data_IF_215956150116
#
_entry.id   IF_215956150116
#
_cell.length_a   1.000
_cell.length_b   1.000
_cell.length_c   1.000
_cell.angle_alpha   90.00
_cell.angle_beta   90.00
_cell.angle_gamma   90.00
#
_symmetry.space_group_name_H-M   'P 1'
#
loop_
_entity.id
_entity.type
_entity.pdbx_description
1 polymer ?
#
# COMPACT_ATOMS: atom_id res chain seq x y z
N UNK A 1 13.92 -29.27 0.49
CA UNK A 1 14.29 -28.38 -1.22
C UNK A 1 12.76 -27.39 -1.30
N UNK A 2 11.71 -27.81 -0.86
CA UNK A 2 10.61 -26.75 -1.60
C UNK A 2 10.88 -25.35 -0.75
N UNK A 3 10.72 -25.31 0.80
CA UNK A 3 10.53 -23.60 1.52
C UNK A 3 11.90 -23.14 0.90
N UNK A 4 13.05 -23.51 0.20
CA UNK A 4 13.65 -22.31 -0.22
C UNK A 4 13.15 -21.61 -1.83
N UNK A 5 12.22 -22.72 -2.91
CA UNK A 5 11.96 -21.99 -3.81
C UNK A 5 10.54 -21.23 -3.73
N UNK A 6 9.87 -21.28 -2.80
CA UNK A 6 8.93 -20.44 -2.28
C UNK A 6 9.17 -18.79 -1.87
N UNK A 7 10.55 -18.91 -1.37
CA UNK A 7 11.02 -17.61 -0.86
C UNK A 7 11.30 -16.91 -2.19
N UNK A 8 11.85 -17.33 -2.85
CA UNK A 8 12.39 -16.98 -4.75
C UNK A 8 10.95 -16.20 -5.16
N UNK A 9 10.38 -16.78 -5.10
CA UNK A 9 8.75 -16.41 -5.98
C UNK A 9 8.89 -15.33 -5.92
N UNK A 10 8.47 -15.29 -4.33
CA UNK A 10 7.79 -13.90 -3.47
C UNK A 10 8.86 -12.67 -3.73
N UNK A 11 10.49 -12.54 -3.94
CA UNK A 11 11.11 -10.97 -4.56
C UNK A 11 11.42 -11.51 -6.16
N UNK A 12 11.07 -12.20 -7.00
CA UNK A 12 10.99 -12.22 -8.27
C UNK A 12 9.81 -11.57 -8.91
N UNK A 13 8.87 -11.26 -8.38
CA UNK A 13 7.74 -10.41 -9.15
C UNK A 13 7.39 -8.83 -8.48
N UNK A 14 8.46 -8.68 -7.58
CA UNK A 14 9.29 -7.60 -7.10
C UNK A 14 10.47 -7.00 -7.73
N UNK A 15 11.78 -7.65 -8.86
CA UNK A 15 12.27 -7.78 -9.83
C UNK A 15 11.78 -6.82 -11.05
N UNK A 16 10.29 -6.90 -10.96
CA UNK A 16 9.92 -6.70 -12.34
C UNK A 16 9.55 -5.02 -12.21
N UNK A 17 9.51 -4.58 -10.93
CA UNK A 17 9.08 -3.44 -10.82
C UNK A 17 9.86 -2.08 -11.18
N UNK A 18 9.51 -1.66 -12.61
CA UNK A 18 10.56 -0.77 -12.91
C UNK A 18 11.39 -1.23 -14.28
N UNK A 19 10.66 -1.94 -15.23
CA UNK A 19 10.86 -2.21 -16.84
C UNK A 19 9.88 -1.11 -17.59
N UNK A 20 10.88 -0.60 -17.90
CA UNK A 20 10.09 0.23 -19.05
C UNK A 20 9.13 -0.20 -20.65
N UNK A 21 7.87 0.46 -19.57
CA UNK A 21 6.47 0.02 -20.75
C UNK A 21 7.03 0.92 -21.98
N UNK A 22 7.87 -0.22 -22.96
CA UNK A 22 7.80 0.02 -24.42
C UNK A 22 6.10 -0.96 -24.58
N UNK A 23 5.63 0.42 -25.08
CA UNK A 23 3.69 -0.06 -25.20
C UNK A 23 3.59 -0.46 -26.82
N UNK A 24 4.99 -1.63 -27.09
CA UNK A 24 4.79 -2.23 -28.43
C UNK A 24 4.54 -4.42 -28.16
N UNK A 25 3.33 -4.22 -27.87
CA UNK A 25 2.73 -6.13 -28.23
C UNK A 25 2.36 -6.79 -26.74
N UNK A 26 1.42 -5.82 -25.77
CA UNK A 26 1.61 -7.06 -24.58
C UNK A 26 0.27 -7.68 -24.03
N UNK A 27 -0.61 -7.69 -24.81
CA UNK A 27 -2.04 -8.67 -24.42
C UNK A 27 -1.21 -9.66 -23.25
N UNK A 28 -0.61 -10.44 -24.22
CA UNK A 28 -0.25 -11.61 -23.60
C UNK A 28 0.75 -11.77 -22.37
N UNK A 29 1.47 -10.86 -22.51
CA UNK A 29 2.41 -10.75 -21.40
C UNK A 29 1.66 -9.37 -20.22
N UNK A 30 0.85 -8.79 -20.25
CA UNK A 30 -0.34 -8.00 -19.76
C UNK A 30 -0.63 -9.06 -18.37
N UNK A 31 -1.36 -10.46 -18.44
CA UNK A 31 -2.19 -11.13 -18.47
C UNK A 31 -1.04 -12.06 -16.93
N UNK A 32 0.08 -12.28 -18.12
CA UNK A 32 1.12 -12.97 -17.33
C UNK A 32 1.20 -12.43 -16.08
N UNK A 33 1.78 -11.53 -16.06
CA UNK A 33 2.29 -10.12 -15.37
C UNK A 33 1.75 -10.08 -14.18
N UNK A 34 -0.13 -10.11 -14.42
CA UNK A 34 -1.22 -9.56 -13.66
C UNK A 34 -1.50 -11.05 -12.44
N UNK A 35 -1.53 -12.43 -13.53
CA UNK A 35 -1.40 -13.71 -12.76
C UNK A 35 0.07 -13.92 -11.88
N UNK A 36 1.31 -13.24 -11.88
CA UNK A 36 1.95 -13.56 -11.11
C UNK A 36 1.79 -12.76 -9.92
N UNK A 37 1.35 -11.31 -10.16
CA UNK A 37 1.09 -10.38 -8.59
C UNK A 37 0.13 -11.37 -7.86
N UNK A 38 -0.70 -11.55 -8.34
CA UNK A 38 -1.95 -11.98 -7.95
C UNK A 38 -1.92 -13.42 -7.47
N UNK A 39 -0.78 -14.06 -7.61
CA UNK A 39 -0.36 -15.80 -7.28
C UNK A 39 0.65 -15.52 -5.91
N UNK A 40 1.14 -14.01 -5.60
CA UNK A 40 2.01 -14.24 -4.93
C UNK A 40 1.72 -13.59 -3.72
N UNK A 41 0.43 -12.67 -4.20
CA UNK A 41 -0.25 -11.60 -3.20
C UNK A 41 -1.34 -12.58 -2.19
N UNK A 42 -1.56 -13.66 -3.29
CA UNK A 42 -2.48 -14.91 -2.45
C UNK A 42 -1.72 -15.88 -1.61
N UNK A 43 -0.56 -16.47 -2.05
CA UNK A 43 0.59 -16.59 -1.11
C UNK A 43 0.72 -15.74 0.35
N UNK A 44 1.35 -14.49 0.17
CA UNK A 44 0.90 -14.00 1.26
C UNK A 44 -0.34 -13.47 2.26
N UNK A 45 -0.94 -13.51 1.68
CA UNK A 45 -2.46 -13.76 2.56
C UNK A 45 -2.50 -14.36 3.28
N UNK A 46 -2.54 -15.43 2.55
CA UNK A 46 -3.04 -17.06 3.19
C UNK A 46 -1.71 -16.98 4.74
N UNK A 47 -0.68 -16.55 4.47
CA UNK A 47 0.45 -16.37 5.32
C UNK A 47 0.15 -15.48 6.59
N UNK A 48 -0.56 -14.45 6.07
CA UNK A 48 -0.89 -13.25 6.83
C UNK A 48 -1.58 -13.44 8.39
N UNK A 49 -1.44 -12.85 9.47
CA UNK A 49 -2.22 -12.61 10.65
C UNK A 49 -3.14 -11.94 9.93
N UNK A 50 -4.20 -11.75 11.17
CA UNK A 50 -5.09 -10.71 11.17
C UNK A 50 -5.10 -9.66 11.33
N UNK A 51 -5.21 -7.96 10.72
CA UNK A 51 -4.64 -6.82 10.99
C UNK A 51 -3.79 -6.01 10.61
N UNK A 52 -3.02 -7.30 9.15
CA UNK A 52 -2.20 -6.66 8.96
C UNK A 52 -1.69 -5.90 7.89
N UNK A 53 -1.64 -4.64 8.05
CA UNK A 53 -1.30 -3.65 6.78
C UNK A 53 0.55 -4.04 6.21
N UNK A 54 0.20 -3.60 4.94
CA UNK A 54 1.73 -3.80 3.88
C UNK A 54 2.01 -2.90 3.49
N UNK A 55 2.15 -1.19 4.46
CA UNK A 55 2.76 -0.43 3.90
C UNK A 55 4.41 0.17 4.92
N UNK A 56 4.83 0.86 4.42
CA UNK A 56 5.86 1.22 5.31
C UNK A 56 5.50 2.36 6.30
N UNK A 57 4.37 2.69 6.49
CA UNK A 57 3.84 3.45 7.42
C UNK A 57 3.93 5.02 7.49
N UNK A 58 3.48 5.94 7.85
CA UNK A 58 3.28 7.27 7.71
C UNK A 58 3.45 7.80 9.61
N UNK A 59 4.38 8.57 9.86
CA UNK A 59 4.10 9.83 11.23
C UNK A 59 3.87 11.09 11.18
N UNK A 60 3.18 11.94 11.91
CA UNK A 60 2.73 12.96 11.88
C UNK A 60 2.19 13.14 13.45
N UNK A 61 2.44 13.91 14.20
CA UNK A 61 2.00 14.20 15.68
C UNK A 61 0.69 14.59 15.37
N UNK A 62 -0.09 15.17 14.55
CA UNK A 62 -0.91 16.41 14.71
C UNK A 62 -1.93 15.22 13.92
N UNK A 63 -2.06 14.07 13.21
CA UNK A 63 -2.82 13.20 12.73
C UNK A 63 -2.72 11.84 13.79
N UNK A 64 -2.06 11.34 14.50
CA UNK A 64 -2.08 10.52 15.88
C UNK A 64 -2.58 11.10 17.21
N UNK A 65 -2.76 12.01 17.22
CA UNK A 65 -3.78 12.91 18.04
C UNK A 65 -5.03 13.09 17.55
N UNK A 66 -5.10 13.50 16.36
CA UNK A 66 -6.85 13.58 15.71
C UNK A 66 -7.16 12.19 15.71
N UNK A 67 -6.45 10.99 15.54
CA UNK A 67 -6.59 9.43 15.50
C UNK A 67 -7.23 9.35 16.63
N UNK A 68 -6.34 9.26 17.41
CA UNK A 68 -6.78 8.94 18.99
C UNK A 68 -7.92 9.48 19.57
N UNK A 69 -8.50 11.06 19.29
CA UNK A 69 -9.97 11.88 19.20
C UNK A 69 -10.70 10.90 19.16
N UNK A 70 -10.93 10.73 17.61
CA UNK A 70 -11.54 10.13 16.62
C UNK A 70 -12.36 9.08 17.08
N UNK A 71 -11.12 7.67 17.60
CA UNK A 71 -11.55 6.66 17.89
C UNK A 71 -10.27 6.18 18.93
N UNK A 72 -11.07 6.52 20.35
CA UNK A 72 -10.41 6.39 21.40
C UNK A 72 -10.01 4.95 21.83
N UNK A 73 -8.52 4.62 22.24
CA UNK A 73 -8.22 3.21 22.33
C UNK A 73 -7.95 2.81 21.29
N UNK A 74 -7.36 3.23 20.20
CA UNK A 74 -7.06 2.94 18.62
C UNK A 74 -5.69 2.36 18.90
N UNK A 75 -5.29 2.98 19.56
CA UNK A 75 -3.58 2.19 19.92
C UNK A 75 -3.34 0.86 20.79
N UNK A 76 -4.57 0.40 21.57
CA UNK A 76 -4.91 -0.79 22.71
C UNK A 76 -5.09 -1.90 21.93
N UNK A 77 -5.61 -1.99 20.79
CA UNK A 77 -5.24 -3.05 19.35
C UNK A 77 -3.85 -3.27 19.14
N UNK A 78 -3.55 -4.77 18.55
CA UNK A 78 -1.92 -4.85 18.80
C UNK A 78 -1.78 -4.06 17.28
N UNK A 79 -1.25 -3.04 17.34
CA UNK A 79 -0.93 -1.85 16.31
C UNK A 79 0.03 -0.64 16.89
N UNK A 80 1.02 -0.60 15.69
CA UNK A 80 1.97 0.96 15.69
C UNK A 80 1.25 1.97 15.48
N UNK A 81 0.24 2.29 14.70
CA UNK A 81 -0.69 3.22 14.39
C UNK A 81 0.10 4.01 13.07
N UNK A 82 1.17 3.66 13.11
CA UNK A 82 2.11 4.48 11.55
C UNK A 82 1.01 3.75 10.30
N UNK A 83 0.84 2.38 10.21
CA UNK A 83 0.14 1.96 9.04
C UNK A 83 -0.95 2.83 9.04
N UNK A 84 -2.13 3.21 9.87
CA UNK A 84 -3.56 3.91 9.70
C UNK A 84 -3.29 5.34 9.47
N UNK A 85 -1.94 5.93 10.14
CA UNK A 85 -1.52 6.99 9.96
C UNK A 85 -1.19 7.66 8.72
N UNK A 86 -0.80 6.55 7.65
CA UNK A 86 -0.61 6.62 6.49
C UNK A 86 -2.13 6.91 5.37
N UNK A 87 -3.47 5.99 6.10
CA UNK A 87 -4.08 6.04 5.81
C UNK A 87 -5.55 7.39 5.99
N UNK A 88 -5.02 7.57 6.82
CA UNK A 88 -5.72 8.96 7.66
C UNK A 88 -5.10 10.26 6.85
N UNK A 89 -3.76 9.97 6.99
CA UNK A 89 -2.90 11.10 5.82
C UNK A 89 -3.32 11.95 4.48
N UNK A 90 -3.80 10.46 4.09
CA UNK A 90 -4.30 10.33 2.72
C UNK A 90 -5.67 10.69 2.38
N UNK A 91 -6.55 10.47 3.56
CA UNK A 91 -7.97 10.49 3.45
C UNK A 91 -7.88 12.49 3.97
N UNK A 92 -7.45 12.80 4.97
CA UNK A 92 -7.29 14.33 5.52
C UNK A 92 -7.15 15.33 3.93
N UNK A 93 -6.13 14.67 3.37
CA UNK A 93 -5.87 15.55 2.16
C UNK A 93 -7.39 15.54 1.08
N UNK A 94 -8.14 15.20 1.26
CA UNK A 94 -9.23 15.29 0.38
C UNK A 94 -10.05 16.93 0.65
N UNK A 95 -10.32 17.16 -0.17
CA UNK A 95 -11.05 18.65 0.04
C UNK A 95 -12.66 17.98 0.54
N UNK A 96 -12.86 17.52 1.74
CA UNK A 96 -14.19 16.90 2.38
C UNK A 96 -13.71 17.47 3.51
N UNK A 97 -14.70 17.74 4.68
CA UNK A 97 -14.67 17.64 6.03
C UNK A 97 -15.15 15.60 6.45
N UNK A 98 -13.76 15.13 7.42
CA UNK A 98 -13.58 14.04 7.57
C UNK A 98 -15.58 13.99 8.24
N UNK A 99 -16.23 14.35 8.90
CA UNK A 99 -17.69 14.69 9.03
C UNK A 99 -18.74 14.66 8.13
N UNK A 100 -18.29 14.44 6.79
CA UNK A 100 -19.09 15.28 5.77
C UNK A 100 -18.78 13.74 4.34
N UNK A 101 -19.30 12.49 5.08
CA UNK A 101 -19.07 11.37 4.69
C UNK A 101 -20.49 10.63 4.10
N UNK A 102 -21.13 10.92 4.88
CA UNK A 102 -22.82 10.52 5.31
C UNK A 102 -23.54 10.15 3.76
N UNK A 103 -23.10 10.84 2.72
CA UNK A 103 -23.85 10.43 1.44
C UNK A 103 -23.02 10.08 0.35
N UNK A 104 -21.33 9.92 0.77
CA UNK A 104 -20.33 9.59 -0.07
C UNK A 104 -20.30 8.09 -0.48
N UNK A 105 -19.82 7.82 -1.75
CA UNK A 105 -19.11 6.42 -1.98
C UNK A 105 -17.80 6.49 -1.98
N UNK A 106 -16.91 5.89 -0.93
CA UNK A 106 -15.61 5.60 -0.94
C UNK A 106 -15.21 4.30 -1.79
N UNK A 107 -14.33 4.46 -2.69
CA UNK A 107 -13.70 2.80 -3.21
C UNK A 107 -11.89 3.11 -2.89
N UNK A 108 -11.86 1.69 -2.06
CA UNK A 108 -10.35 1.61 -2.26
C UNK A 108 -9.80 0.78 -2.93
N UNK A 109 -8.88 1.04 -4.41
CA UNK A 109 -8.57 0.35 -4.96
C UNK A 109 -7.36 -0.43 -4.87
N UNK A 110 -6.99 -1.56 -4.74
CA UNK A 110 -5.44 -2.09 -3.99
C UNK A 110 -6.15 -2.59 -3.14
N UNK A 111 -6.86 -2.71 -1.89
CA UNK A 111 -7.42 -2.90 -0.80
C UNK A 111 -6.58 -4.40 0.19
N UNK A 112 -5.91 -4.93 -0.71
CA UNK A 112 -5.20 -5.84 -0.21
C UNK A 112 -6.78 -7.06 0.84
N UNK A 113 -5.90 -7.10 1.92
CA UNK A 113 -6.68 -7.71 3.19
C UNK A 113 -7.95 -7.50 3.65
N UNK A 114 -7.78 -5.69 3.63
CA UNK A 114 -9.20 -4.78 3.79
C UNK A 114 -9.14 -4.24 4.94
N UNK A 115 -7.82 -4.28 5.77
CA UNK A 115 -7.85 -3.38 6.95
C UNK A 115 -7.74 -1.90 6.87
N UNK A 116 -7.08 -1.65 5.91
CA UNK A 116 -7.11 0.40 5.74
C UNK A 116 -8.58 0.81 5.42
N UNK A 117 -9.07 0.15 4.09
CA UNK A 117 -10.45 0.03 4.08
C UNK A 117 -11.78 0.13 5.77
N UNK A 118 -11.07 -0.70 6.40
CA UNK A 118 -11.70 -1.23 7.98
C UNK A 118 -11.24 -0.09 8.94
N UNK A 119 -10.01 0.14 8.55
CA UNK A 119 -9.27 1.77 9.23
C UNK A 119 -10.37 2.77 9.40
N UNK A 120 -10.40 3.74 7.64
CA UNK A 120 -11.21 4.66 7.51
C UNK A 120 -12.68 4.53 7.62
N UNK A 121 -12.92 3.42 7.73
CA UNK A 121 -14.43 3.38 8.23
C UNK A 121 -14.85 3.46 9.69
N UNK A 122 -13.62 3.51 10.11
CA UNK A 122 -13.80 4.23 11.52
C UNK A 122 -13.72 5.59 12.33
N UNK A 123 -13.15 6.25 10.49
CA UNK A 123 -12.76 7.46 11.30
C UNK A 123 -13.78 8.22 10.52
N UNK A 124 -14.90 7.95 9.29
CA UNK A 124 -15.58 8.55 8.79
C UNK A 124 -16.49 7.70 8.50
N UNK A 125 -17.94 8.17 8.82
CA UNK A 125 -18.89 7.35 8.53
C UNK A 125 -19.32 7.65 7.11
N UNK A 126 -19.54 7.11 5.93
CA UNK A 126 -19.51 6.79 4.86
C UNK A 126 -20.77 5.95 4.28
N UNK A 127 -21.47 6.43 3.29
CA UNK A 127 -22.81 5.73 2.50
C UNK A 127 -22.21 4.67 2.53
N UNK A 128 -21.13 4.21 1.70
CA UNK A 128 -20.93 3.30 1.26
C UNK A 128 -19.30 3.42 0.79
N UNK A 129 -18.86 2.12 1.15
CA UNK A 129 -16.86 1.85 1.00
C UNK A 129 -16.72 0.28 0.58
N UNK A 130 -16.06 0.60 -0.29
CA UNK A 130 -15.81 -0.76 -1.19
C UNK A 130 -14.40 -0.90 -1.47
N UNK A 131 -13.80 -2.14 -0.91
CA UNK A 131 -12.26 -2.74 -1.20
C UNK A 131 -12.35 -3.15 -2.78
N UNK A 132 -11.49 -2.94 -3.46
CA UNK A 132 -11.24 -3.74 -4.53
C UNK A 132 -9.70 -4.44 -4.12
N UNK A 133 -9.24 -5.70 -4.59
CA UNK A 133 -8.23 -6.45 -5.08
C UNK A 133 -8.28 -6.90 -6.14
N UNK A 134 -7.24 -7.38 -6.78
CA UNK A 134 -7.28 -8.64 -7.77
C UNK A 134 -6.85 -10.05 -7.59
N UNK A 135 -6.11 -10.01 -5.48
CA UNK A 135 -6.56 -11.13 -5.08
C UNK A 135 -7.43 -12.00 -4.63
N UNK A 136 -8.12 -12.65 -5.00
CA UNK A 136 -9.54 -13.21 -4.75
C UNK A 136 -9.69 -13.87 -3.30
N UNK A 137 -8.36 -14.88 -2.75
CA UNK A 137 -8.03 -15.33 -1.48
C UNK A 137 -8.13 -13.63 -0.24
N UNK A 138 -7.76 -12.59 -0.67
CA UNK A 138 -7.56 -11.60 0.12
C UNK A 138 -9.04 -10.98 0.41
N UNK A 139 -9.29 -10.91 -1.20
CA UNK A 139 -11.04 -10.56 -0.81
C UNK A 139 -12.05 -11.38 -0.21
N UNK A 140 -11.83 -13.16 0.15
CA UNK A 140 -12.60 -13.77 0.96
C UNK A 140 -12.34 -13.84 2.39
N UNK A 141 -11.24 -13.28 2.42
CA UNK A 141 -10.61 -13.23 4.01
C UNK A 141 -10.94 -11.70 4.17
N UNK A 142 -11.20 -10.91 3.82
CA UNK A 142 -12.23 -9.57 4.38
C UNK A 142 -13.08 -9.52 4.40
N UNK A 143 -13.77 -10.22 3.34
CA UNK A 143 -15.49 -10.07 3.57
C UNK A 143 -15.73 -11.09 4.61
N UNK A 144 -15.30 -12.39 5.12
CA UNK A 144 -15.37 -12.60 6.14
C UNK A 144 -15.01 -12.66 7.58
N UNK A 145 -14.12 -11.31 7.53
CA UNK A 145 -13.57 -10.79 8.87
C UNK A 145 -14.35 -8.88 9.34
N UNK A 146 -14.53 -8.38 8.28
CA UNK A 146 -14.54 -7.02 8.46
C UNK A 146 -15.62 -6.65 7.62
N UNK A 147 -16.56 -7.35 6.52
CA UNK A 147 -17.64 -6.62 6.02
C UNK A 147 -18.71 -6.65 7.14
N UNK A 148 -19.38 -5.28 6.70
CA UNK A 148 -20.99 -5.05 7.68
C UNK A 148 -22.04 -4.59 6.59
N UNK A 149 -22.43 -3.66 7.31
CA UNK A 149 -23.63 -2.73 6.61
C UNK A 149 -22.58 -1.36 6.45
N UNK A 150 -22.66 -1.28 5.12
CA UNK A 150 -21.32 0.04 4.18
C UNK A 150 -20.37 -0.32 4.39
N UNK A 151 -19.90 -1.37 4.39
CA UNK A 151 -18.41 -2.23 4.19
C UNK A 151 -18.07 -3.29 3.58
N UNK A 152 -18.06 -3.18 2.39
CA UNK A 152 -17.81 -4.65 1.54
C UNK A 152 -16.76 -4.92 0.74
N UNK A 153 -15.99 -5.89 0.29
CA UNK A 153 -15.23 -6.47 -0.54
C UNK A 153 -15.07 -6.68 -1.55
N UNK A 154 -14.84 -6.62 -3.32
CA UNK A 154 -14.88 -7.20 -4.14
C UNK A 154 -13.54 -7.64 -4.88
N UNK A 155 -13.13 -8.71 -6.19
CA UNK A 155 -12.70 -8.75 -6.57
C UNK A 155 -12.91 -8.21 -7.74
N UNK A 156 -11.46 -7.69 -8.47
CA UNK A 156 -11.85 -7.07 -9.75
C UNK A 156 -10.14 -6.04 -9.90
N UNK A 157 -10.07 -5.95 -11.51
CA UNK A 157 -8.48 -5.44 -11.49
C UNK A 157 -8.69 -3.57 -11.55
N UNK A 158 -7.44 -3.25 -11.30
CA UNK A 158 -7.49 -1.63 -11.27
C UNK A 158 -7.47 -1.03 -12.52
N UNK A 159 -7.57 -2.05 -13.57
CA UNK A 159 -7.12 -1.23 -14.86
C UNK A 159 -8.62 -1.46 -15.65
N UNK A 160 -9.67 -2.20 -15.09
CA UNK A 160 -10.84 -2.21 -15.80
C UNK A 160 -11.60 -2.13 -14.44
N UNK A 161 -11.93 -1.12 -13.92
CA UNK A 161 -12.97 -1.38 -12.52
C UNK A 161 -14.83 -1.40 -12.91
N UNK A 162 -15.08 -2.75 -11.56
CA UNK A 162 -16.55 -2.79 -12.14
C UNK A 162 -17.17 -1.72 -11.36
N UNK A 163 -16.85 -0.59 -12.03
CA UNK A 163 -18.12 0.57 -11.37
C UNK A 163 -18.16 1.66 -12.43
N UNK A 164 -19.63 1.98 -12.30
CA UNK A 164 -20.01 2.44 -13.22
C UNK A 164 -19.26 4.05 -13.56
N UNK A 165 -19.67 4.63 -14.43
CA UNK A 165 -19.48 6.03 -15.09
C UNK A 165 -19.69 7.10 -13.41
N UNK A 166 -18.80 7.65 -13.15
CA UNK A 166 -19.49 9.14 -11.95
C UNK A 166 -20.08 8.39 -10.83
N UNK A 167 -20.08 7.11 -10.36
CA UNK A 167 -20.85 6.99 -9.13
C UNK A 167 -20.03 6.55 -7.68
N UNK A 168 -18.51 6.86 -7.71
CA UNK A 168 -17.51 7.12 -7.01
C UNK A 168 -17.28 9.05 -6.34
N UNK A 169 -17.65 8.95 -4.97
CA UNK A 169 -17.17 10.12 -4.35
C UNK A 169 -15.68 10.27 -4.06
N UNK A 170 -14.88 9.50 -3.60
CA UNK A 170 -13.64 9.65 -3.15
C UNK A 170 -13.06 8.09 -3.26
N UNK A 171 -11.89 8.04 -4.13
CA UNK A 171 -10.90 7.00 -4.71
C UNK A 171 -9.60 6.81 -3.99
N UNK A 172 -9.40 6.19 -3.17
CA UNK A 172 -8.05 5.61 -2.51
C UNK A 172 -7.38 4.71 -3.02
N UNK A 173 -5.88 5.36 -3.03
CA UNK A 173 -5.23 3.83 -3.54
C UNK A 173 -3.92 4.13 -2.65
N UNK A 174 -3.64 3.21 -2.22
CA UNK A 174 -1.91 3.08 -0.96
C UNK A 174 -1.15 2.04 -1.55
N UNK A 175 0.03 2.36 -1.91
CA UNK A 175 1.25 1.56 -1.87
C UNK A 175 0.35 0.64 -3.11
N UNK A 176 -0.16 0.55 -4.13
CA UNK A 176 -0.98 -0.84 -4.67
C UNK A 176 -0.37 0.06 -6.34
N UNK A 177 -0.43 0.89 -6.77
CA UNK A 177 -0.58 1.23 -8.23
C UNK A 177 1.26 0.75 -8.61
N UNK A 178 2.27 1.02 -8.10
CA UNK A 178 3.46 0.56 -8.64
C UNK A 178 3.89 -1.15 -8.97
N UNK A 179 2.63 -1.57 -8.46
CA UNK A 179 2.49 -3.28 -9.30
C UNK A 179 1.44 -3.17 -10.60
N UNK A 180 0.92 -2.01 -10.99
CA UNK A 180 -0.14 -2.40 -12.26
C UNK A 180 1.32 -1.52 -13.58
N UNK A 181 0.52 -2.51 -14.49
CA UNK A 181 0.93 -2.84 -16.20
C UNK A 181 1.24 -1.77 -16.25
N UNK A 182 -0.42 -0.65 -16.26
CA UNK A 182 -0.46 0.11 -16.86
C UNK A 182 -1.06 1.55 -15.89
N UNK A 183 -0.25 2.22 -15.32
CA UNK A 183 -0.66 3.06 -14.85
C UNK A 183 -1.92 4.32 -15.36
N UNK A 184 -1.53 4.62 -16.85
CA UNK A 184 -2.45 5.25 -17.33
C UNK A 184 -3.73 4.76 -17.58
N UNK A 185 -3.84 3.27 -17.86
CA UNK A 185 -5.20 2.83 -17.96
C UNK A 185 -6.25 2.89 -16.68
N UNK A 186 -5.17 2.58 -15.48
CA UNK A 186 -5.75 3.02 -14.19
C UNK A 186 -6.12 4.51 -13.84
N UNK A 187 -5.60 4.94 -14.54
CA UNK A 187 -5.62 6.71 -14.15
C UNK A 187 -6.74 6.90 -15.12
N UNK A 188 -6.94 6.67 -16.49
CA UNK A 188 -7.78 6.14 -17.00
C UNK A 188 -9.63 5.98 -16.24
N UNK A 189 -9.19 4.64 -16.19
CA UNK A 189 -10.28 4.16 -14.89
C UNK A 189 -11.04 5.62 -13.59
N UNK A 190 -9.64 5.68 -12.77
CA UNK A 190 -10.57 6.71 -12.22
C UNK A 190 -10.48 7.61 -12.13
N UNK A 191 -10.81 8.60 -13.70
CA UNK A 191 -11.36 9.28 -14.34
C UNK A 191 -12.40 9.01 -14.17
N UNK A 192 -12.97 7.86 -15.13
CA UNK A 192 -13.99 6.97 -15.43
C UNK A 192 -15.38 7.26 -14.05
N UNK A 193 -14.72 6.37 -13.40
CA UNK A 193 -15.87 6.22 -11.81
C UNK A 193 -15.83 7.11 -10.95
N UNK A 194 -14.91 7.72 -10.83
CA UNK A 194 -15.41 9.37 -10.17
C UNK A 194 -16.77 10.47 -11.08
N UNK A 195 -17.17 10.45 -10.09
CA UNK A 195 -17.88 11.61 -10.22
C UNK A 195 -17.70 12.93 -10.38
N UNK A 196 -18.20 13.93 -11.34
CA UNK A 196 -17.32 15.37 -11.24
C UNK A 196 -17.48 16.09 -10.54
N UNK A 197 -16.12 16.42 -9.63
CA UNK A 197 -16.19 17.04 -8.10
C UNK A 197 -15.54 15.82 -7.15
N UNK A 198 -15.25 14.75 -7.65
CA UNK A 198 -14.92 13.91 -6.81
C UNK A 198 -13.64 13.73 -7.09
N UNK A 199 -13.04 13.24 -5.70
CA UNK A 199 -11.42 13.05 -5.66
C UNK A 199 -10.66 11.92 -5.55
N UNK A 200 -9.44 11.85 -6.01
CA UNK A 200 -9.01 10.31 -5.79
C UNK A 200 -7.41 11.17 -5.52
N UNK A 201 -7.84 10.41 -4.56
CA UNK A 201 -5.98 10.16 -3.30
C UNK A 201 -5.23 9.18 -3.45
N UNK A 202 -3.93 9.33 -3.72
CA UNK A 202 -2.86 8.57 -4.10
C UNK A 202 -1.47 8.40 -3.04
N UNK A 203 -0.96 7.44 -2.50
CA UNK A 203 -0.22 7.19 -2.27
C UNK A 203 1.02 6.45 -2.50
N UNK A 204 2.25 6.57 -2.96
CA UNK A 204 3.02 5.10 -3.48
C UNK A 204 4.43 5.93 -2.89
N UNK A 205 5.14 4.76 -3.34
CA UNK A 205 6.79 4.96 -3.59
C UNK A 205 7.40 5.00 -5.14
N UNK A 206 8.40 5.72 -4.94
CA UNK A 206 8.84 6.19 -6.32
C UNK A 206 10.19 5.81 -6.63
N UNK A 207 10.94 5.10 -7.66
CA UNK A 207 12.24 5.58 -8.34
C UNK A 207 11.85 7.34 -9.07
N UNK A 208 13.47 7.76 -9.30
CA UNK A 208 13.11 9.12 -9.80
C UNK A 208 12.34 8.67 -11.23
N UNK A 209 12.62 7.39 -12.44
CA UNK A 209 11.97 7.30 -13.32
C UNK A 209 10.36 7.08 -13.38
N UNK A 210 9.82 6.43 -12.56
CA UNK A 210 8.51 6.08 -12.13
C UNK A 210 7.85 7.36 -11.71
N UNK A 211 8.50 8.75 -11.22
CA UNK A 211 7.95 9.87 -10.46
C UNK A 211 8.10 11.08 -11.68
N UNK A 212 8.99 10.56 -12.64
CA UNK A 212 8.62 11.48 -13.80
C UNK A 212 7.93 10.64 -15.09
N UNK A 213 8.13 9.07 -14.66
CA UNK A 213 6.32 9.10 -15.93
C UNK A 213 4.90 9.51 -15.37
N UNK A 214 4.57 9.52 -14.16
CA UNK A 214 3.36 10.16 -13.31
C UNK A 214 3.89 11.08 -13.64
N UNK A 215 4.35 12.14 -13.70
CA UNK A 215 4.40 13.85 -14.12
C UNK A 215 4.19 13.62 -15.31
N UNK A 216 4.77 13.35 -16.70
CA UNK A 216 4.11 12.79 -18.12
C UNK A 216 2.85 12.43 -17.74
N UNK A 217 1.87 11.85 -17.41
CA UNK A 217 0.69 11.33 -16.92
C UNK A 217 0.12 12.41 -16.78
N UNK A 218 0.55 13.05 -15.51
CA UNK A 218 -0.64 14.57 -14.78
C UNK A 218 -0.58 15.71 -16.25
N UNK A 219 0.36 15.79 -16.81
CA UNK A 219 0.57 16.90 -18.22
C UNK A 219 -0.60 16.12 -19.00
N UNK A 220 -0.90 14.77 -19.48
CA UNK A 220 -2.40 14.73 -20.24
C UNK A 220 -3.48 14.76 -19.53
N UNK A 221 -4.53 15.43 -20.75
CA UNK A 221 -6.16 15.68 -20.34
C UNK A 221 -6.75 14.53 -19.94
N UNK A 222 -6.48 14.30 -18.80
CA UNK A 222 -7.49 12.33 -18.51
C UNK A 222 -8.18 13.20 -18.11
N UNK A 223 -8.96 14.09 -17.74
CA UNK A 223 -10.29 14.70 -16.78
C UNK A 223 -9.62 15.04 -15.86
N UNK A 224 -8.59 14.99 -14.83
CA UNK A 224 -7.90 14.60 -13.78
C UNK A 224 -7.66 15.98 -13.30
N UNK A 225 -7.49 16.96 -12.87
CA UNK A 225 -7.03 18.27 -12.30
C UNK A 225 -6.20 17.91 -10.52
N UNK A 226 -4.74 17.95 -11.05
CA UNK A 226 -3.75 17.25 -9.27
C UNK A 226 -3.86 19.06 -8.81
N UNK A 227 -4.62 18.83 -7.74
CA UNK A 227 -4.33 19.77 -6.66
C UNK A 227 -3.59 19.56 -5.20
N UNK A 228 -2.91 18.80 -5.40
CA UNK A 228 -1.75 17.92 -4.55
C UNK A 228 -0.93 17.38 -4.58
N UNK A 229 0.04 17.57 -4.32
CA UNK A 229 1.70 16.85 -4.67
C UNK A 229 2.61 16.84 -3.18
N UNK A 230 2.62 16.13 -2.73
CA UNK A 230 3.50 16.56 -1.16
C UNK A 230 4.33 15.16 -0.98
N UNK A 231 5.65 15.54 -1.11
CA UNK A 231 6.73 14.31 -0.39
C UNK A 231 6.49 14.35 1.23
N UNK A 232 6.17 13.20 1.10
CA UNK A 232 6.13 12.68 2.62
C UNK A 232 7.53 11.61 3.10
N UNK A 233 8.23 11.90 2.34
CA UNK A 233 9.50 10.61 2.92
C UNK A 233 10.02 10.63 4.05
N UNK A 234 9.89 11.94 4.98
CA UNK A 234 10.05 12.71 5.92
C UNK A 234 9.34 11.76 6.97
N UNK A 235 7.91 11.64 6.62
CA UNK A 235 7.07 11.43 7.74
C UNK A 235 6.89 9.19 7.35
N UNK A 236 7.70 9.29 6.27
CA UNK A 236 7.60 7.69 6.24
C UNK A 236 9.00 6.81 6.98
N UNK A 237 10.09 7.62 6.95
CA UNK A 237 11.27 7.50 7.40
C UNK A 237 10.74 7.91 8.48
N UNK A 238 10.34 8.83 9.68
CA UNK A 238 9.99 8.62 10.77
C UNK A 238 9.52 7.75 10.97
N UNK A 239 8.29 6.85 10.84
CA UNK A 239 7.62 5.92 11.02
C UNK A 239 8.54 4.31 10.71
N UNK A 240 9.34 4.48 9.95
CA UNK A 240 10.04 3.25 9.84
C UNK A 240 11.36 3.01 11.17
N UNK A 241 12.00 4.39 11.76
CA UNK A 241 12.35 4.46 12.79
C UNK A 241 12.13 4.50 14.01
N UNK A 242 10.51 4.76 13.92
CA UNK A 242 9.62 4.61 15.05
C UNK A 242 9.55 3.17 15.32
N UNK A 243 9.72 2.19 14.35
CA UNK A 243 8.85 0.73 14.29
C UNK A 243 10.59 -0.04 14.46
N UNK A 244 11.27 0.40 14.57
CA UNK A 244 12.85 -0.36 14.51
C UNK A 244 13.41 0.41 15.64
N UNK A 245 13.04 1.39 16.08
CA UNK A 245 13.86 1.75 17.88
C UNK A 245 13.39 0.26 18.78
N UNK A 246 14.53 0.34 19.42
CA UNK A 246 14.84 -0.51 20.74
C UNK A 246 13.15 -1.23 21.21
N UNK A 247 12.19 -0.19 20.82
CA UNK A 247 11.40 -0.11 22.31
C UNK A 247 9.90 -0.16 20.89
N UNK A 248 10.17 -0.19 19.89
CA UNK A 248 9.45 0.30 18.16
C UNK A 248 8.87 -1.99 18.87
N UNK A 249 7.88 -1.75 17.56
CA UNK A 249 6.70 -2.48 17.49
C UNK A 249 7.82 -4.06 16.63
N UNK A 250 8.83 -3.65 15.75
CA UNK A 250 9.23 -4.88 15.20
C UNK A 250 10.21 -5.84 15.81
N UNK A 251 11.26 -4.97 17.35
CA UNK A 251 11.83 -5.30 18.12
C UNK A 251 11.03 -6.04 19.16
N UNK A 252 9.26 -5.24 19.76
CA UNK A 252 8.40 -6.30 20.35
C UNK A 252 8.05 -7.23 20.41
N UNK A 253 7.65 -7.68 18.93
CA UNK A 253 7.29 -8.60 18.17
C UNK A 253 8.54 -9.90 17.96
N UNK A 254 9.94 -9.61 17.97
CA UNK A 254 10.75 -11.01 18.36
C UNK A 254 10.70 -11.02 19.56
N UNK A 255 10.55 -9.98 20.21
CA UNK A 255 10.56 -10.50 22.08
C UNK A 255 9.44 -11.17 22.24
N UNK A 256 8.16 -11.07 21.93
CA UNK A 256 7.11 -11.70 22.14
C UNK A 256 7.22 -13.46 21.53
N UNK A 257 7.45 -13.57 19.99
CA UNK A 257 7.42 -14.67 19.11
C UNK A 257 8.83 -15.33 20.00
N UNK A 258 8.33 -16.62 20.26
CA UNK A 258 8.81 -18.09 20.53
C UNK A 258 9.37 -18.85 19.78
N UNK A 259 10.82 -17.92 18.86
CA UNK A 259 10.96 -18.23 17.67
C UNK A 259 12.45 -18.40 17.86
N UNK A 260 13.06 -19.50 17.58
CA UNK A 260 14.43 -20.62 17.71
C UNK A 260 15.81 -19.13 17.46
N UNK A 261 16.88 -19.03 18.48
CA UNK A 261 17.61 -18.21 18.25
C UNK A 261 18.85 -17.79 17.05
N UNK A 262 18.90 -18.52 16.23
CA UNK A 262 19.13 -18.71 14.96
C UNK A 262 18.19 -17.81 14.09
N UNK A 263 16.77 -18.25 13.88
CA UNK A 263 15.45 -17.23 13.25
C UNK A 263 15.59 -16.26 13.96
N UNK A 264 15.76 -16.00 15.19
CA UNK A 264 15.55 -14.03 15.96
C UNK A 264 16.96 -13.42 15.25
N UNK A 265 18.18 -14.17 15.13
CA UNK A 265 19.30 -13.37 14.83
C UNK A 265 18.97 -12.98 13.33
N UNK A 266 18.72 -14.15 12.14
CA UNK A 266 18.14 -13.61 10.76
C UNK A 266 17.16 -12.81 10.64
N UNK A 267 15.81 -13.02 11.38
CA UNK A 267 14.94 -11.79 11.53
C UNK A 267 15.67 -10.25 11.95
N UNK A 268 16.39 -9.66 12.70
CA UNK A 268 17.52 -8.85 12.80
C UNK A 268 17.91 -8.32 11.91
N UNK A 269 18.46 -9.24 11.24
CA UNK A 269 19.46 -8.84 10.22
C UNK A 269 18.83 -8.65 8.55
N UNK A 270 17.77 -8.93 8.53
CA UNK A 270 17.03 -9.41 7.62
C UNK A 270 15.08 -8.39 7.37
N UNK A 271 14.81 -8.47 8.67
CA UNK A 271 13.47 -7.69 8.49
C UNK A 271 13.31 -6.13 8.44
N UNK A 272 14.59 -5.01 8.92
CA UNK A 272 14.62 -3.72 8.32
C UNK A 272 14.52 -3.78 7.03
N UNK A 273 15.47 -4.14 6.05
CA UNK A 273 15.23 -4.50 4.84
C UNK A 273 13.70 -4.23 4.03
N UNK A 274 12.74 -5.47 4.89
CA UNK A 274 11.50 -5.60 4.13
C UNK A 274 10.35 -4.75 4.69
N UNK A 275 11.09 -3.18 5.86
CA UNK A 275 10.23 -2.59 6.25
C UNK A 275 10.72 -0.99 5.63
N UNK A 276 12.04 -1.28 4.58
CA UNK A 276 12.43 -0.07 3.94
C UNK A 276 13.60 0.89 4.86
N UNK A 277 14.11 -0.19 5.21
CA UNK A 277 15.42 -0.10 6.08
C UNK A 277 16.45 0.67 5.22
N UNK A 278 16.67 0.25 4.08
CA UNK A 278 17.22 0.70 3.03
C UNK A 278 16.88 2.93 2.69
N UNK A 279 15.33 2.69 2.86
CA UNK A 279 15.42 4.15 2.34
C UNK A 279 15.11 5.28 3.97
N UNK A 280 14.76 4.40 4.92
CA UNK A 280 15.21 5.29 5.83
C UNK A 280 16.87 5.65 6.51
N UNK A 281 17.67 5.08 5.46
CA UNK A 281 18.92 5.00 6.11
C UNK A 281 20.16 4.20 6.77
N UNK A 282 18.87 3.24 6.52
CA UNK A 282 20.10 2.09 7.65
C UNK A 282 20.86 1.45 6.26
N UNK A 283 21.86 0.91 6.91
CA UNK A 283 22.74 0.19 6.06
C UNK A 283 22.98 -1.41 6.18
N UNK A 284 23.37 -2.07 5.22
CA UNK A 284 23.77 -3.13 5.90
C UNK A 284 24.39 -3.73 6.80
N UNK A 285 24.50 -4.28 7.69
CA UNK A 285 25.49 -5.19 8.51
C UNK A 285 26.74 -5.60 7.45
N UNK A 286 27.64 -5.53 8.18
CA UNK A 286 28.60 -7.10 7.11
C UNK A 286 28.55 -7.85 6.89
N UNK A 287 28.19 -8.68 7.93
CA UNK A 287 27.07 -9.93 8.02
C UNK A 287 26.48 -10.04 6.52
N UNK A 288 25.28 -8.59 6.83
CA UNK A 288 23.91 -9.06 5.42
C UNK A 288 24.59 -8.80 4.50
N UNK A 289 25.39 -8.02 4.27
CA UNK A 289 26.92 -7.91 2.93
C UNK A 289 27.16 -9.31 2.11
N UNK A 290 27.72 -10.18 3.44
CA UNK A 290 28.68 -11.46 3.47
C UNK A 290 27.22 -12.12 2.74
N UNK A 291 26.29 -12.26 3.49
CA UNK A 291 24.95 -13.36 2.93
C UNK A 291 24.25 -12.75 1.73
N UNK A 292 24.53 -11.61 0.91
CA UNK A 292 24.06 -11.43 -0.40
C UNK A 292 25.24 -11.52 -1.05
N UNK A 293 26.44 -11.29 -0.86
CA UNK A 293 27.71 -11.69 -1.46
C UNK A 293 27.13 -13.22 -1.81
N UNK A 294 27.54 -14.02 -1.18
CA UNK A 294 27.41 -15.98 -1.12
C UNK A 294 25.76 -16.31 -1.88
N UNK A 295 25.61 -15.30 -1.83
CA UNK A 295 23.44 -15.88 -2.33
C UNK A 295 22.93 -16.36 -1.75
N UNK A 296 22.99 -16.13 -0.03
CA UNK A 296 22.21 -16.77 0.97
C UNK A 296 20.81 -15.61 0.80
N UNK A 297 21.14 -14.18 0.82
CA UNK A 297 20.03 -13.38 0.54
C UNK A 297 19.68 -12.92 -0.97
N UNK A 298 18.89 -11.93 -1.37
CA UNK A 298 18.83 -11.74 -3.31
C UNK A 298 19.56 -10.05 -2.59
N UNK A 299 20.26 -10.43 -3.53
CA UNK A 299 21.13 -8.81 -3.83
C UNK A 299 20.07 -7.40 -3.40
N UNK A 300 19.24 -7.41 -3.87
CA UNK A 300 18.28 -6.60 -3.70
C UNK A 300 17.11 -6.67 -3.56
N UNK A 301 15.89 -6.83 -2.64
CA UNK A 301 14.53 -6.73 -1.45
C UNK A 301 13.64 -6.27 -2.55
N UNK A 302 14.19 -4.54 -2.61
CA UNK A 302 13.14 -3.93 -3.37
C UNK A 302 13.92 -2.76 -4.46
N UNK A 303 13.64 -2.56 -5.16
CA UNK A 303 13.99 -1.35 -6.11
C UNK A 303 14.71 -0.11 -5.50
N UNK A 304 15.60 0.52 -5.58
CA UNK A 304 15.74 1.97 -4.52
C UNK A 304 14.33 2.91 -4.55
N UNK A 305 14.28 2.93 -3.62
CA UNK A 305 13.05 4.12 -3.30
C UNK A 305 13.41 5.47 -3.25
N UNK A 306 13.53 6.75 -3.75
CA UNK A 306 14.12 7.86 -3.72
C UNK A 306 12.90 8.85 -3.25
N UNK A 307 11.43 8.53 -3.46
CA UNK A 307 10.90 9.38 -3.02
C UNK A 307 9.30 8.92 -2.34
N UNK A 308 8.54 9.10 -1.10
CA UNK A 308 7.69 8.49 -0.88
C UNK A 308 6.31 9.69 -1.32
N UNK A 309 5.24 9.84 -1.76
CA UNK A 309 3.98 10.97 -2.51
C UNK A 309 3.11 10.71 -2.06
N UNK A 310 2.43 11.48 -1.46
CA UNK A 310 0.73 11.74 -1.57
C UNK A 310 0.35 12.90 -2.90
N UNK A 311 -0.77 12.37 -3.41
CA UNK A 311 -1.26 13.36 -4.38
C UNK A 311 -2.64 12.92 -4.25
N UNK A 312 -3.17 14.40 -4.16
CA UNK A 312 -4.71 14.44 -4.45
C UNK A 312 -4.98 15.02 -5.73
N UNK A 313 -5.82 14.36 -6.82
CA UNK A 313 -6.45 15.09 -7.89
C UNK A 313 -8.05 15.14 -7.51
N UNK A 314 -8.56 15.92 -8.57
CA UNK A 314 -10.14 16.10 -8.42
C UNK A 314 -10.37 15.84 -9.77
N UNK A 315 -11.96 15.24 -10.02
CA UNK A 315 -12.21 15.30 -11.43
C UNK A 315 -12.65 16.36 -11.73
N UNK A 316 -12.88 16.50 -12.99
CA UNK A 316 -13.13 17.91 -13.88
C UNK A 316 -14.59 17.50 -14.64
#
# INVERSE_FOLDING_TARGET
MGVREDMYGLFTSVNEINLSDDQKGQSAKEGTHKKNISTSYDLQARMSKKGILWNWGYHDEQNAEEISTRIPGFLDYDTDGYSEELYFAALREVPFDLDDYADKFVLEVGCGLGEGLNFLSRVVDAKRMVGLDLSDEAIKRANASLSRAGLSYVQGDAENLPFEDGEVDVLVNIESAHNYPSLEKFLEEVARVLRPGGYFTHVDLYTTQRHTFLKELQDKDLGLEWVLDRDISAQVQAAIHGRLSPEGSFHKALREQRVGAIQRHMAKRVGPEAVGGSFAGYTDSGSTKLLKRVGVLPSQFMPPVDSYRLYVAKKI
#
